data_IF_078597034142
#
_entry.id   IF_078597034142
#
_cell.length_a   1.000
_cell.length_b   1.000
_cell.length_c   1.000
_cell.angle_alpha   90.00
_cell.angle_beta   90.00
_cell.angle_gamma   90.00
#
_symmetry.space_group_name_H-M   'P 1'
#
loop_
_entity.id
_entity.type
_entity.pdbx_description
1 polymer ?
#
# COMPACT_ATOMS: atom_id res chain seq x y z
N UNK A 1 -9.11 -0.15 17.79
CA UNK A 1 -8.50 -1.05 16.65
C UNK A 1 -7.07 -1.48 17.17
N UNK A 2 -7.10 -2.73 16.22
CA UNK A 2 -5.62 -4.09 16.84
C UNK A 2 -4.74 -3.59 15.52
N UNK A 3 -3.76 -3.35 16.04
CA UNK A 3 -2.29 -3.74 15.14
C UNK A 3 -2.29 -5.46 14.69
N UNK A 4 -1.89 -6.15 14.03
CA UNK A 4 -1.93 -6.88 13.30
C UNK A 4 0.02 -7.29 12.83
N UNK A 5 1.12 -8.39 13.25
CA UNK A 5 2.07 -7.92 13.16
C UNK A 5 2.07 -7.99 11.70
N UNK A 6 3.40 -7.86 11.03
CA UNK A 6 3.62 -7.55 9.94
C UNK A 6 5.02 -8.14 9.96
N UNK A 7 5.91 -8.86 8.81
CA UNK A 7 7.30 -9.27 8.80
C UNK A 7 8.07 -8.16 8.25
N UNK A 8 7.53 -7.42 7.66
CA UNK A 8 8.21 -6.20 7.16
C UNK A 8 8.23 -5.13 8.42
N UNK A 9 9.67 -4.68 8.55
CA UNK A 9 9.73 -3.50 9.62
C UNK A 9 9.05 -2.23 9.30
N UNK A 10 8.48 -1.88 9.75
CA UNK A 10 7.78 -0.32 9.01
C UNK A 10 6.40 -0.44 8.85
N UNK A 11 5.79 -1.32 7.81
CA UNK A 11 4.53 -1.13 7.50
C UNK A 11 3.91 -2.08 9.09
N UNK A 12 2.45 -1.58 9.06
CA UNK A 12 1.43 -1.47 10.18
C UNK A 12 0.24 -1.76 9.19
N UNK A 13 -0.25 -3.17 9.59
CA UNK A 13 -1.63 -3.81 9.06
C UNK A 13 -2.32 -3.47 10.69
N UNK A 14 -3.85 -3.24 10.43
CA UNK A 14 -4.48 -2.44 11.20
C UNK A 14 -6.11 -3.00 11.15
N UNK A 15 -6.61 -3.59 11.85
CA UNK A 15 -7.77 -4.01 12.12
C UNK A 15 -9.11 -2.92 12.94
N UNK A 16 -9.75 -1.91 12.49
CA UNK A 16 -10.51 -1.09 12.70
C UNK A 16 -11.86 -1.98 13.66
N UNK A 17 -12.06 -1.11 14.57
CA UNK A 17 -13.30 -2.11 15.50
C UNK A 17 -14.71 -1.27 14.61
N UNK A 18 -15.50 -2.54 14.01
CA UNK A 18 -16.32 -2.38 13.58
C UNK A 18 -17.80 -2.51 14.09
N UNK A 19 -18.75 -1.46 13.92
CA UNK A 19 -19.98 -1.26 15.15
C UNK A 19 -21.17 -2.00 13.88
N UNK A 20 -21.86 -3.47 13.91
CA UNK A 20 -23.11 -3.07 12.88
C UNK A 20 -24.11 -3.40 13.41
N UNK A 21 -25.03 -2.90 13.00
CA UNK A 21 -26.57 -3.06 13.29
C UNK A 21 -27.53 -3.29 12.42
N UNK A 22 -28.98 -3.32 12.53
CA UNK A 22 -30.16 -3.94 10.90
C UNK A 22 -29.79 -2.91 10.08
N UNK A 23 -29.28 -1.65 10.18
CA UNK A 23 -28.72 -0.63 9.45
C UNK A 23 -27.57 -0.87 8.43
N UNK A 24 -26.72 -1.39 8.85
CA UNK A 24 -25.73 -1.41 8.13
C UNK A 24 -24.19 -1.77 9.35
N UNK A 25 -23.11 -0.66 9.00
CA UNK A 25 -22.13 -0.95 10.09
C UNK A 25 -21.87 0.74 10.08
N UNK A 26 -20.85 0.80 11.31
CA UNK A 26 -19.97 1.97 11.08
C UNK A 26 -18.70 1.51 11.71
N UNK A 27 -17.74 2.46 11.02
CA UNK A 27 -16.42 2.46 11.64
C UNK A 27 -15.93 3.33 11.54
N UNK A 28 -14.73 4.00 12.45
CA UNK A 28 -14.22 5.15 12.40
C UNK A 28 -12.97 4.68 11.35
N UNK A 29 -12.79 5.58 10.19
CA UNK A 29 -11.75 4.88 9.30
C UNK A 29 -10.71 5.84 9.38
N UNK A 30 -10.33 6.95 10.03
CA UNK A 30 -9.69 7.81 11.00
C UNK A 30 -9.50 8.30 12.16
N UNK A 31 -9.06 8.28 13.23
CA UNK A 31 -8.38 9.08 14.15
C UNK A 31 -7.40 9.41 14.71
N UNK A 32 -6.70 10.36 14.77
CA UNK A 32 -5.54 10.89 15.19
C UNK A 32 -5.11 10.31 16.04
N UNK A 33 -5.89 10.71 17.08
CA UNK A 33 -5.33 10.07 18.47
C UNK A 33 -5.00 8.89 18.73
N UNK A 34 -6.15 8.26 17.85
CA UNK A 34 -5.98 6.47 17.75
C UNK A 34 -4.80 5.91 17.12
N UNK A 35 -4.78 6.85 15.87
CA UNK A 35 -3.25 6.04 15.08
C UNK A 35 -1.99 6.50 15.51
N UNK A 36 -1.91 7.74 16.78
CA UNK A 36 -0.70 8.12 17.41
C UNK A 36 -0.48 7.14 18.15
N UNK A 37 -1.28 6.19 18.90
CA UNK A 37 -1.22 5.33 19.44
C UNK A 37 -0.41 4.23 19.04
N UNK A 38 -1.36 4.01 17.69
CA UNK A 38 -0.77 2.77 17.08
C UNK A 38 0.28 3.23 15.82
N UNK A 39 1.23 3.81 16.40
CA UNK A 39 2.68 4.20 16.13
C UNK A 39 2.48 4.98 15.01
N UNK A 40 1.56 5.67 14.28
CA UNK A 40 1.50 6.55 13.28
C UNK A 40 1.51 8.02 13.45
N UNK A 41 2.73 8.84 13.24
CA UNK A 41 2.38 9.91 13.60
C UNK A 41 1.94 10.61 12.74
N UNK A 42 1.95 10.44 11.36
CA UNK A 42 2.24 11.49 10.17
C UNK A 42 0.39 12.10 10.26
N UNK A 43 0.67 13.38 9.54
CA UNK A 43 -0.77 13.74 9.17
C UNK A 43 -0.48 13.98 7.50
N UNK A 44 -2.00 13.59 7.69
CA UNK A 44 -2.32 13.08 6.46
C UNK A 44 -3.21 14.05 5.50
N UNK A 45 -2.40 14.69 4.29
CA UNK A 45 -2.94 16.41 3.92
C UNK A 45 -3.67 15.91 2.39
N UNK A 46 -3.83 14.50 1.65
CA UNK A 46 -4.21 14.57 0.77
C UNK A 46 -5.08 13.42 0.56
N UNK A 47 -6.26 12.91 -0.20
CA UNK A 47 -7.19 12.04 0.57
C UNK A 47 -7.13 11.60 -1.21
N UNK A 48 -7.19 10.22 -1.75
CA UNK A 48 -7.36 9.71 -2.85
C UNK A 48 -8.37 8.54 -2.97
N UNK A 49 -9.39 8.26 -3.83
CA UNK A 49 -10.07 7.81 -4.40
C UNK A 49 -10.66 6.88 -5.59
N UNK A 50 -9.79 5.44 -5.82
CA UNK A 50 -9.88 4.86 -6.87
C UNK A 50 -10.85 3.95 -6.96
N UNK A 51 -11.55 3.43 -8.26
CA UNK A 51 -12.18 2.14 -8.65
C UNK A 51 -11.45 1.51 -9.89
N UNK A 52 -11.31 0.53 -9.10
CA UNK A 52 -10.57 -0.75 -10.18
C UNK A 52 -11.51 -2.01 -10.72
N UNK A 53 -11.41 -2.78 -11.69
CA UNK A 53 -12.05 -4.02 -12.25
C UNK A 53 -11.25 -5.21 -11.52
N UNK A 54 -11.52 -6.46 -11.46
CA UNK A 54 -10.79 -7.21 -11.38
C UNK A 54 -9.81 -7.39 -12.18
N UNK A 55 -8.36 -8.24 -11.95
CA UNK A 55 -7.50 -8.24 -12.49
C UNK A 55 -6.21 -6.74 -12.89
N UNK A 56 -6.94 -6.15 -12.30
CA UNK A 56 -6.17 -4.41 -12.80
C UNK A 56 -4.95 -4.68 -11.39
N UNK A 57 -4.15 -4.59 -11.91
CA UNK A 57 -2.24 -4.45 -10.82
C UNK A 57 -2.00 -2.67 -11.18
N UNK A 58 -1.84 -2.18 -10.20
CA UNK A 58 -1.10 -0.93 -9.84
C UNK A 58 -0.14 -1.13 -9.00
N UNK A 59 1.22 -0.41 -9.40
CA UNK A 59 2.51 -0.26 -9.20
C UNK A 59 3.12 -1.01 -9.82
N UNK A 60 4.50 -1.22 -9.21
CA UNK A 60 5.07 -0.62 -7.60
C UNK A 60 5.22 0.64 -7.70
N UNK A 61 4.33 1.58 -6.96
CA UNK A 61 4.83 3.35 -6.97
C UNK A 61 5.02 3.28 -5.74
N UNK A 62 6.04 4.69 -5.56
CA UNK A 62 6.90 5.66 -4.38
C UNK A 62 6.72 6.82 -4.76
N UNK A 63 6.92 7.87 -3.84
CA UNK A 63 7.55 8.92 -3.87
C UNK A 63 8.25 9.33 -2.48
N UNK A 64 9.33 9.99 -2.61
CA UNK A 64 9.93 10.39 -1.02
C UNK A 64 9.33 11.38 -0.48
N UNK A 65 8.85 11.23 0.96
CA UNK A 65 8.08 11.65 1.95
C UNK A 65 6.93 11.68 1.62
N UNK A 66 6.11 10.29 1.00
CA UNK A 66 5.11 10.01 1.00
C UNK A 66 4.54 9.05 1.85
N UNK A 67 4.17 8.89 2.83
CA UNK A 67 3.38 7.85 3.39
C UNK A 67 2.18 7.36 2.98
N UNK A 68 1.33 6.49 2.94
CA UNK A 68 0.50 6.25 2.87
C UNK A 68 -0.40 5.03 3.34
N UNK A 69 -1.71 5.51 3.94
CA UNK A 69 -2.73 5.38 4.66
C UNK A 69 -3.62 4.21 3.47
N UNK A 70 -4.18 3.23 3.83
CA UNK A 70 -4.79 2.53 2.39
C UNK A 70 -5.79 1.36 2.90
N UNK A 71 -7.03 1.38 2.37
CA UNK A 71 -7.98 0.42 2.51
C UNK A 71 -8.39 0.23 1.34
N UNK A 72 -9.57 -0.74 1.24
CA UNK A 72 -10.33 -1.14 0.73
C UNK A 72 -11.96 -0.75 1.04
N UNK A 73 -12.56 -0.18 0.32
CA UNK A 73 -13.55 0.35 1.16
C UNK A 73 -15.08 -0.30 0.48
N UNK A 74 -14.72 -1.48 -1.06
CA UNK A 74 -15.81 -1.95 -1.46
C UNK A 74 -14.98 -3.51 -2.46
N UNK A 75 -15.20 -4.58 -2.04
CA UNK A 75 -15.04 -5.55 -2.97
C UNK A 75 -13.47 -6.00 -2.33
N UNK A 76 -12.57 -6.36 -2.86
CA UNK A 76 -10.77 -6.63 -2.30
C UNK A 76 -10.21 -6.77 -2.83
N UNK A 77 -8.87 -7.25 -2.65
CA UNK A 77 -7.28 -6.42 -3.39
C UNK A 77 -6.35 -7.39 -2.46
N UNK A 78 -5.40 -7.74 -3.43
CA UNK A 78 -4.23 -8.43 -2.64
C UNK A 78 -3.29 -7.00 -2.71
N UNK A 79 -2.73 -6.45 -1.91
CA UNK A 79 -1.80 -5.44 -1.50
C UNK A 79 -0.77 -5.68 -1.10
N UNK A 80 0.37 -4.71 -1.55
CA UNK A 80 1.74 -5.40 -1.64
C UNK A 80 2.72 -4.19 -1.09
N UNK A 81 3.25 -4.61 -0.37
CA UNK A 81 4.16 -3.98 0.14
C UNK A 81 5.77 -4.31 -0.65
N UNK A 82 6.96 -3.23 -0.88
CA UNK A 82 7.98 -3.71 -0.97
C UNK A 82 9.32 -2.82 -0.29
N UNK A 83 10.28 -3.32 0.47
CA UNK A 83 10.67 -2.29 0.99
C UNK A 83 12.09 -1.86 0.15
N UNK A 84 12.30 -0.81 -0.12
CA UNK A 84 12.91 -0.01 -1.03
C UNK A 84 13.96 1.06 -0.54
N UNK A 85 14.26 0.76 0.75
CA UNK A 85 15.00 1.65 1.79
C UNK A 85 16.38 0.52 2.06
N UNK A 86 17.23 1.82 1.24
CA UNK A 86 19.07 1.22 1.67
C UNK A 86 19.74 0.84 2.37
N UNK A 87 20.17 -0.06 2.39
CA UNK A 87 21.02 -0.46 3.92
C UNK A 87 19.84 -1.46 4.48
N UNK A 88 18.57 -1.60 4.01
CA UNK A 88 17.35 -2.35 5.29
C UNK A 88 17.88 -3.72 5.31
N UNK A 89 18.00 -4.56 5.97
CA UNK A 89 18.40 -6.02 5.98
C UNK A 89 17.54 -6.79 5.26
N UNK A 90 16.21 -6.29 4.94
CA UNK A 90 14.72 -6.81 3.97
C UNK A 90 14.64 -5.97 2.83
N UNK A 91 16.12 -4.84 2.06
CA UNK A 91 15.68 -4.81 0.83
C UNK A 91 15.55 -5.60 -0.16
N UNK A 92 14.44 -5.10 -1.03
CA UNK A 92 13.71 -6.02 -1.94
C UNK A 92 13.17 -6.78 -1.45
N UNK A 93 12.67 -7.12 -0.45
CA UNK A 93 11.67 -8.41 -0.31
C UNK A 93 10.20 -7.26 0.05
N UNK A 94 9.18 -8.28 0.11
CA UNK A 94 7.87 -8.06 -0.03
C UNK A 94 6.91 -8.11 0.70
N UNK A 95 5.99 -7.84 1.21
CA UNK A 95 4.86 -8.75 1.93
C UNK A 95 3.44 -8.11 1.49
N UNK A 96 2.55 -8.90 1.55
CA UNK A 96 1.50 -9.10 0.74
C UNK A 96 0.67 -9.09 1.82
N UNK A 97 -0.94 -8.59 1.69
CA UNK A 97 -1.84 -8.23 2.88
C UNK A 97 -3.58 -8.38 1.58
N UNK A 98 -4.59 -8.82 2.39
CA UNK A 98 -5.77 -8.53 2.00
C UNK A 98 -6.59 -7.58 2.33
N UNK A 99 -6.93 -7.20 1.66
CA UNK A 99 -7.66 -5.83 2.24
C UNK A 99 -9.00 -5.58 1.37
N UNK A 100 -10.11 -5.58 2.08
CA UNK A 100 -11.47 -5.46 1.74
C UNK A 100 -12.48 -4.85 2.55
N UNK A 101 -13.57 -5.13 1.98
CA UNK A 101 -14.99 -4.15 3.05
C UNK A 101 -15.09 -5.10 3.87
N UNK A 102 -15.21 -6.66 3.85
CA UNK A 102 -15.64 -7.16 5.18
C UNK A 102 -14.92 -6.82 6.53
N UNK A 103 -13.49 -7.05 6.09
CA UNK A 103 -12.81 -6.91 7.71
C UNK A 103 -12.20 -5.87 7.70
N UNK A 104 -12.35 -4.78 6.80
CA UNK A 104 -12.41 -3.78 6.62
C UNK A 104 -10.89 -3.13 7.14
N UNK A 105 -9.74 -3.79 6.63
CA UNK A 105 -8.73 -3.55 7.21
C UNK A 105 -7.73 -2.36 6.67
N UNK A 106 -6.94 -1.76 7.64
CA UNK A 106 -5.90 -0.83 6.60
C UNK A 106 -4.56 -1.13 6.56
N UNK A 107 -3.57 -0.66 5.69
CA UNK A 107 -2.24 -0.81 5.40
C UNK A 107 -1.38 0.34 5.85
N UNK A 108 -1.35 0.33 6.90
CA UNK A 108 -0.03 1.86 6.93
C UNK A 108 1.01 1.38 5.98
N UNK A 109 1.49 2.02 5.24
CA UNK A 109 3.12 1.99 4.16
C UNK A 109 3.99 3.47 4.59
N UNK A 110 5.02 3.13 4.99
CA UNK A 110 5.82 4.62 5.49
C UNK A 110 6.29 4.98 4.21
N UNK A 111 7.02 5.89 4.38
CA UNK A 111 8.10 6.28 3.42
C UNK A 111 9.18 5.40 3.16
N UNK A 112 9.71 5.33 2.14
CA UNK A 112 10.57 3.81 1.81
C UNK A 112 10.26 2.45 1.73
N UNK A 113 8.77 2.77 1.07
CA UNK A 113 8.18 1.36 0.44
C UNK A 113 7.65 1.26 -0.73
N UNK A 114 7.72 0.72 -1.51
CA UNK A 114 6.83 1.33 -3.05
C UNK A 114 5.24 0.15 -2.41
N UNK A 115 4.52 0.52 -3.26
CA UNK A 115 3.14 -0.03 -2.91
C UNK A 115 2.64 -0.39 -4.34
N UNK A 116 1.90 -1.71 -4.50
CA UNK A 116 1.07 -1.50 -5.52
C UNK A 116 -0.12 -2.48 -4.56
N UNK A 117 -0.82 -2.85 -5.65
CA UNK A 117 -2.15 -3.78 -5.34
C UNK A 117 -2.38 -4.70 -6.60
N UNK A 118 -3.41 -6.04 -6.46
CA UNK A 118 -4.42 -6.43 -7.57
C UNK A 118 -5.43 -6.65 -7.29
N UNK A 119 -6.60 -6.49 -7.64
CA UNK A 119 -8.11 -6.53 -7.48
C UNK A 119 -8.36 -7.78 -7.74
N UNK A 120 -9.08 -8.39 -6.81
CA UNK A 120 -9.26 -9.67 -6.76
C UNK A 120 -10.81 -10.05 -6.47
N UNK A 121 -11.64 -9.00 -6.19
CA UNK A 121 -13.11 -8.78 -6.27
C UNK A 121 -13.51 -8.43 -7.99
N UNK A 122 -14.53 -8.46 -8.38
CA UNK A 122 -15.32 -7.65 -9.45
C UNK A 122 -14.43 -6.12 -9.69
N UNK A 123 -15.00 -5.56 -8.59
CA UNK A 123 -14.45 -4.28 -8.52
C UNK A 123 -14.16 -4.03 -7.07
N UNK A 124 -13.18 -3.14 -6.94
CA UNK A 124 -12.66 -2.64 -5.55
C UNK A 124 -12.36 -1.07 -5.63
N UNK A 125 -13.13 -0.60 -4.33
CA UNK A 125 -12.62 1.11 -4.10
C UNK A 125 -11.97 1.45 -3.43
N UNK A 126 -10.24 1.49 -3.75
CA UNK A 126 -9.66 2.07 -2.76
C UNK A 126 -9.66 3.58 -2.20
N UNK A 127 -9.04 3.50 -0.73
CA UNK A 127 -8.95 5.09 -0.32
C UNK A 127 -7.40 5.30 -0.01
N UNK A 128 -6.79 6.18 -0.25
CA UNK A 128 -5.82 6.97 0.17
C UNK A 128 -5.88 7.95 1.25
N UNK A 129 -5.06 7.82 2.06
CA UNK A 129 -4.59 9.37 3.31
C UNK A 129 -2.94 9.35 2.94
N UNK A 130 -2.71 10.29 2.52
CA UNK A 130 -1.06 10.47 2.16
C UNK A 130 -0.55 11.71 3.12
N UNK A 131 0.78 11.31 3.11
CA UNK A 131 0.95 12.55 4.26
C UNK A 131 2.22 13.54 3.29
N UNK A 132 1.90 13.18 2.19
CA UNK A 132 2.47 14.41 1.29
C UNK A 132 1.59 14.71 -0.10
N UNK A 133 1.68 15.45 -0.58
CA UNK A 133 1.23 15.74 -1.79
C UNK A 133 1.50 15.25 -3.43
N UNK A 134 0.66 14.87 -3.78
CA UNK A 134 1.43 14.00 -5.13
C UNK A 134 1.81 14.88 -6.00
N UNK A 135 3.09 15.00 -6.76
CA UNK A 135 4.57 15.62 -6.94
C UNK A 135 4.57 14.28 -8.43
N UNK A 136 3.85 14.43 -9.28
CA UNK A 136 4.23 13.84 -10.13
C UNK A 136 5.53 13.86 -11.17
N UNK A 137 6.43 15.17 -10.84
CA UNK A 137 7.99 14.71 -10.81
C UNK A 137 8.65 14.15 -10.15
N UNK A 138 8.00 13.58 -8.68
CA UNK A 138 9.07 12.89 -7.47
C UNK A 138 8.40 11.90 -7.55
N UNK A 139 7.37 11.18 -7.77
CA UNK A 139 6.58 10.14 -7.89
C UNK A 139 7.69 9.04 -8.74
N UNK A 140 7.91 8.01 -8.46
CA UNK A 140 8.48 6.64 -9.39
C UNK A 140 8.04 5.34 -8.95
N UNK A 141 8.65 4.45 -9.34
CA UNK A 141 8.42 3.27 -9.60
C UNK A 141 9.22 1.87 -10.44
N UNK A 142 9.04 1.08 -9.74
CA UNK A 142 9.52 0.14 -10.17
C UNK A 142 8.87 -0.64 -10.74
N UNK A 143 8.80 -2.18 -11.89
CA UNK A 143 8.43 -3.22 -12.87
C UNK A 143 7.39 -3.76 -11.96
N UNK A 144 6.05 -4.09 -11.48
CA UNK A 144 5.39 -4.80 -10.28
C UNK A 144 5.20 -6.10 -10.69
N UNK A 145 6.21 -6.73 -12.08
CA UNK A 145 6.47 -8.11 -12.13
C UNK A 145 7.83 -8.22 -12.48
N UNK A 146 8.71 -7.47 -11.46
CA UNK A 146 9.90 -7.46 -11.52
C UNK A 146 10.25 -8.91 -10.82
N UNK A 147 11.43 -9.59 -11.57
CA UNK A 147 11.38 -10.83 -11.49
C UNK A 147 12.69 -11.09 -10.35
N UNK A 148 13.44 -10.06 -9.88
CA UNK A 148 14.40 -10.25 -8.91
C UNK A 148 13.56 -9.71 -7.28
N UNK A 149 12.77 -9.11 -7.61
CA UNK A 149 11.81 -9.15 -6.41
C UNK A 149 11.13 -10.33 -5.96
N UNK A 150 10.00 -10.70 -7.85
CA UNK A 150 9.65 -12.37 -7.42
C UNK A 150 8.29 -12.05 -6.53
N UNK A 151 7.58 -10.45 -6.85
CA UNK A 151 5.97 -10.91 -6.52
C UNK A 151 5.32 -11.98 -6.62
N UNK A 152 4.98 -12.73 -5.71
CA UNK A 152 4.23 -13.54 -6.15
C UNK A 152 2.62 -12.84 -6.36
N UNK A 153 1.88 -12.77 -7.33
CA UNK A 153 0.72 -12.36 -7.61
C UNK A 153 -0.22 -13.61 -7.29
N UNK A 154 -1.79 -13.23 -7.22
CA UNK A 154 -2.77 -13.60 -7.38
C UNK A 154 -2.96 -14.45 -8.63
N UNK A 155 -3.12 -15.40 -8.30
CA UNK A 155 -4.02 -16.26 -9.84
C UNK A 155 -5.00 -15.69 -10.63
N UNK A 156 -4.87 -14.64 -11.39
CA UNK A 156 -5.70 -14.25 -12.30
C UNK A 156 -4.77 -13.05 -13.37
N UNK A 157 -5.84 -12.93 -14.02
CA UNK A 157 -5.05 -12.12 -15.44
C UNK A 157 -4.94 -10.91 -15.28
N UNK A 158 -3.40 -10.30 -14.41
CA UNK A 158 -3.20 -9.25 -14.41
C UNK A 158 -3.26 -8.02 -15.65
N UNK A 159 -3.72 -7.28 -15.38
CA UNK A 159 -3.73 -6.01 -16.14
C UNK A 159 -3.04 -4.82 -15.91
N UNK A 160 -2.24 -4.44 -15.90
CA UNK A 160 -1.46 -3.30 -15.73
C UNK A 160 -1.63 -1.99 -16.57
N UNK A 161 -1.52 -0.61 -16.14
CA UNK A 161 -1.32 0.31 -16.79
C UNK A 161 0.16 0.68 -17.67
N UNK A 162 -0.10 1.06 -19.07
CA UNK A 162 1.46 1.24 -19.76
C UNK A 162 2.68 1.56 -19.65
N UNK A 163 2.41 2.94 -18.33
CA UNK A 163 3.14 3.02 -17.13
C UNK A 163 3.73 2.14 -16.52
N UNK A 164 3.12 1.28 -15.79
CA UNK A 164 3.55 -0.05 -14.93
C UNK A 164 4.19 -0.99 -16.03
N UNK A 165 3.84 -1.36 -17.28
CA UNK A 165 4.47 -2.50 -17.68
C UNK A 165 5.64 -1.91 -18.16
N UNK A 166 5.93 -0.89 -18.66
CA UNK A 166 7.36 0.19 -19.03
C UNK A 166 8.05 0.63 -17.62
N UNK A 167 7.65 0.18 -16.49
CA UNK A 167 8.42 0.55 -15.32
C UNK A 167 9.76 0.00 -15.62
N UNK A 168 11.34 0.84 -14.92
CA UNK A 168 12.52 -0.03 -15.03
C UNK A 168 12.61 -1.14 -13.66
N UNK A 169 13.77 -2.09 -13.89
CA UNK A 169 13.88 -2.94 -12.85
C UNK A 169 14.16 -2.15 -11.65
N UNK A 170 13.63 -2.68 -9.91
CA UNK A 170 14.34 -2.34 -8.92
C UNK A 170 15.76 -2.10 -9.43
N UNK A 171 16.47 -3.09 -9.95
CA UNK A 171 17.94 -2.98 -9.89
C UNK A 171 18.76 -2.16 -10.39
N UNK A 172 18.06 -1.58 -11.55
CA UNK A 172 18.50 -0.62 -11.99
C UNK A 172 18.03 0.81 -11.73
N UNK A 173 17.36 0.91 -10.41
CA UNK A 173 16.98 2.51 -9.65
C UNK A 173 17.64 2.13 -8.58
N UNK A 174 18.31 1.59 -8.07
CA UNK A 174 18.92 0.75 -6.89
C UNK A 174 19.39 2.03 -5.81
N UNK A 175 20.92 2.93 -7.26
CA UNK A 175 21.21 3.33 -6.56
C UNK A 175 20.72 5.23 -6.17
N UNK A 176 20.15 4.96 -6.99
CA UNK A 176 19.40 6.89 -6.92
C UNK A 176 17.94 6.65 -6.33
N UNK A 177 17.87 5.26 -5.30
CA UNK A 177 16.58 4.93 -4.29
C UNK A 177 16.92 6.18 -3.11
N UNK A 178 16.28 7.15 -2.68
CA UNK A 178 16.33 8.21 -1.81
C UNK A 178 16.35 7.60 -0.44
N UNK A 179 16.04 6.86 -0.10
CA UNK A 179 15.45 6.15 1.18
C UNK A 179 16.52 5.34 1.35
N UNK A 180 16.37 5.68 2.76
CA UNK A 180 17.96 4.77 3.73
C UNK A 180 17.36 4.49 5.11
N UNK A 181 17.25 2.92 5.23
CA UNK A 181 16.47 2.34 6.46
C UNK A 181 17.59 2.85 7.76
N UNK A 182 16.92 3.31 8.88
CA UNK A 182 16.90 3.78 9.85
C UNK A 182 16.21 2.57 11.31
N UNK A 183 17.22 2.13 11.92
CA UNK A 183 16.87 1.40 12.36
C UNK A 183 16.05 1.61 14.36
#
# INVERSE_FOLDING_TARGET
>A
MQRIPTRLDGPILLAPTVHGDERGFFLETYRQSTYRDAGIADEFVQHNHSRSRRGVVRGMHFQPGMTKLVRCARGGIFDVVVDVRKESPTFGEWEAFQLDDEENRQLYVPDGFAHGFCVVSDLADLVYQCSAYYDPSAESGFKYDDPDVGIEWPDVELVPSERDVNAPLLRTIMDDLPFVYKP
#
